data_IF_062793635271
#
_entry.id   IF_062793635271
#
_cell.length_a   1.000
_cell.length_b   1.000
_cell.length_c   1.000
_cell.angle_alpha   90.00
_cell.angle_beta   90.00
_cell.angle_gamma   90.00
#
_symmetry.space_group_name_H-M   'P 1'
#
loop_
_entity.id
_entity.type
_entity.pdbx_description
1 polymer ?
#
# COMPACT_ATOMS: atom_id res chain seq x y z
N UNK A 1 -58.95 37.29 -46.14
CA UNK A 1 -57.83 36.45 -45.89
C UNK A 1 -56.59 37.27 -45.02
N UNK A 2 -56.27 36.74 -43.46
CA UNK A 2 -55.60 37.35 -42.33
C UNK A 2 -54.21 38.86 -42.81
N UNK A 3 -55.30 39.75 -41.73
CA UNK A 3 -54.68 40.78 -41.14
C UNK A 3 -54.03 40.89 -39.65
N UNK A 4 -52.53 40.98 -39.73
CA UNK A 4 -51.64 41.67 -38.56
C UNK A 4 -51.84 41.10 -37.03
N UNK A 5 -50.62 40.98 -36.86
CA UNK A 5 -50.40 41.75 -35.38
C UNK A 5 -48.50 41.12 -35.22
N UNK A 6 -47.74 41.35 -35.69
CA UNK A 6 -47.00 42.59 -34.52
C UNK A 6 -46.43 42.13 -33.11
N UNK A 7 -45.04 41.81 -32.85
CA UNK A 7 -43.90 41.76 -31.85
C UNK A 7 -44.22 40.67 -30.42
N UNK A 8 -42.80 40.21 -30.75
CA UNK A 8 -42.45 39.78 -29.26
C UNK A 8 -40.90 39.37 -29.18
N UNK A 9 -40.17 39.75 -28.92
CA UNK A 9 -38.33 40.01 -28.55
C UNK A 9 -38.32 39.50 -27.18
N UNK A 10 -37.17 38.74 -26.92
CA UNK A 10 -36.84 38.09 -25.59
C UNK A 10 -37.15 37.32 -24.99
N UNK A 11 -36.11 35.82 -25.37
CA UNK A 11 -35.29 35.09 -23.92
C UNK A 11 -34.25 34.63 -24.41
N UNK A 12 -33.25 35.01 -24.47
CA UNK A 12 -32.06 34.93 -23.30
C UNK A 12 -31.73 33.76 -22.95
N UNK A 13 -30.73 33.21 -22.99
CA UNK A 13 -29.73 32.29 -22.25
C UNK A 13 -30.28 30.83 -21.47
N UNK A 14 -29.77 29.99 -21.97
CA UNK A 14 -29.62 28.83 -21.31
C UNK A 14 -28.01 28.67 -21.71
N UNK A 15 -26.80 29.36 -21.39
CA UNK A 15 -25.84 29.00 -20.50
C UNK A 15 -25.60 26.97 -20.24
N UNK A 16 -25.04 26.35 -20.19
CA UNK A 16 -23.69 26.61 -19.28
C UNK A 16 -22.97 24.78 -19.93
N UNK A 17 -21.56 25.22 -20.44
CA UNK A 17 -20.88 24.41 -20.20
C UNK A 17 -20.65 22.76 -19.41
N UNK A 18 -20.56 22.28 -20.71
CA UNK A 18 -20.43 20.77 -20.34
C UNK A 18 -18.79 20.07 -20.32
N UNK A 19 -18.34 20.76 -20.58
CA UNK A 19 -16.58 20.52 -21.17
C UNK A 19 -15.40 21.10 -19.42
N UNK A 20 -16.16 21.54 -18.57
CA UNK A 20 -15.22 21.62 -17.65
C UNK A 20 -15.63 21.32 -16.41
N UNK A 21 -16.36 20.10 -16.24
CA UNK A 21 -16.75 19.36 -15.13
C UNK A 21 -15.26 18.15 -14.98
N UNK A 22 -15.89 17.55 -16.30
CA UNK A 22 -14.68 16.67 -16.13
C UNK A 22 -13.14 16.38 -15.41
N UNK A 23 -12.78 17.64 -15.64
CA UNK A 23 -11.30 17.93 -15.16
C UNK A 23 -10.85 18.03 -13.72
N UNK A 24 -12.03 18.98 -13.24
CA UNK A 24 -12.38 19.47 -12.01
C UNK A 24 -12.25 18.36 -10.94
N UNK A 25 -13.24 17.92 -11.27
CA UNK A 25 -13.70 16.75 -10.70
C UNK A 25 -12.61 15.34 -10.72
N UNK A 26 -12.00 15.53 -11.70
CA UNK A 26 -10.59 14.36 -12.01
C UNK A 26 -9.20 15.16 -11.32
N UNK A 27 -9.09 16.46 -10.99
CA UNK A 27 -8.38 17.26 -10.33
C UNK A 27 -8.56 16.99 -8.77
N UNK A 28 -10.02 16.83 -8.53
CA UNK A 28 -10.48 16.87 -7.31
C UNK A 28 -10.25 15.74 -6.62
N UNK A 29 -10.44 14.64 -7.54
CA UNK A 29 -10.23 13.14 -6.82
C UNK A 29 -8.89 13.07 -6.51
N UNK A 30 -8.18 13.12 -8.05
CA UNK A 30 -6.08 13.05 -7.54
C UNK A 30 -6.42 13.43 -6.27
N UNK A 31 -6.63 14.78 -6.35
CA UNK A 31 -6.01 15.59 -4.80
C UNK A 31 -5.89 15.10 -3.75
N UNK A 32 -7.19 14.56 -3.72
CA UNK A 32 -7.95 13.66 -2.13
C UNK A 32 -7.53 12.28 -2.37
N UNK A 33 -6.98 11.54 -3.18
CA UNK A 33 -5.93 10.82 -3.60
C UNK A 33 -4.63 10.54 -2.61
N UNK A 34 -4.57 11.86 -2.94
CA UNK A 34 -2.63 12.09 -2.71
C UNK A 34 -2.70 12.90 -1.54
N UNK A 35 -3.80 13.12 -0.88
CA UNK A 35 -3.94 13.94 0.95
C UNK A 35 -4.03 12.19 1.13
N UNK A 36 -4.75 11.25 0.85
CA UNK A 36 -5.16 10.02 1.96
C UNK A 36 -3.75 9.06 1.49
N UNK A 37 -2.72 9.18 0.49
CA UNK A 37 -1.67 8.81 0.06
C UNK A 37 -0.70 9.16 1.56
N UNK A 38 -0.81 10.73 1.90
CA UNK A 38 0.22 10.89 2.93
C UNK A 38 -0.35 10.38 4.30
N UNK A 39 -1.82 10.51 4.49
CA UNK A 39 -2.20 10.27 6.07
C UNK A 39 -1.38 8.63 6.36
N UNK A 40 -1.53 7.76 5.50
CA UNK A 40 -0.93 6.22 5.84
C UNK A 40 0.10 6.03 6.48
N UNK A 41 1.02 6.81 5.17
CA UNK A 41 2.69 6.91 5.52
C UNK A 41 3.17 7.41 6.70
N UNK A 42 2.54 8.64 7.33
CA UNK A 42 2.71 8.55 8.85
C UNK A 42 2.58 7.78 9.63
N UNK A 43 1.62 7.31 9.34
CA UNK A 43 0.91 5.78 10.47
C UNK A 43 1.89 4.98 10.52
N UNK A 44 2.36 4.34 9.33
CA UNK A 44 3.50 3.24 9.17
C UNK A 44 4.82 4.06 10.02
N UNK A 45 5.32 5.24 9.83
CA UNK A 45 6.25 5.84 10.16
C UNK A 45 6.60 5.85 11.71
N UNK A 46 4.91 6.14 12.03
CA UNK A 46 4.94 6.20 13.67
C UNK A 46 5.21 4.70 14.18
N UNK A 47 4.36 3.89 13.44
CA UNK A 47 4.48 2.02 13.99
C UNK A 47 5.86 2.03 13.89
N UNK A 48 7.08 1.94 12.94
CA UNK A 48 8.39 1.82 13.35
C UNK A 48 9.31 2.97 14.61
N UNK A 49 8.60 3.88 14.24
CA UNK A 49 9.18 4.85 15.17
C UNK A 49 8.47 4.40 16.98
N UNK A 50 7.55 3.87 16.99
CA UNK A 50 6.96 3.15 18.45
C UNK A 50 7.59 2.04 18.46
N UNK A 51 7.99 1.03 17.46
CA UNK A 51 8.31 -0.52 17.67
C UNK A 51 10.13 -0.27 17.84
N UNK A 52 10.34 -1.00 16.58
CA UNK A 52 11.45 -1.42 16.39
C UNK A 52 13.01 -0.19 16.28
N UNK A 53 11.80 0.90 15.88
CA UNK A 53 13.23 1.78 15.08
C UNK A 53 13.22 3.11 16.73
N UNK A 54 12.55 2.73 17.87
CA UNK A 54 12.13 3.74 18.93
C UNK A 54 13.25 4.48 19.54
N UNK A 55 15.15 3.59 19.40
CA UNK A 55 15.90 4.60 20.25
C UNK A 55 16.61 4.54 18.79
N UNK A 56 16.29 4.82 17.75
CA UNK A 56 17.14 4.56 16.54
C UNK A 56 16.78 6.43 16.26
N UNK A 57 17.82 7.20 15.58
CA UNK A 57 17.58 8.54 15.02
C UNK A 57 16.70 8.20 13.38
N UNK A 58 15.70 8.79 13.07
CA UNK A 58 15.06 8.65 12.02
C UNK A 58 15.58 9.96 11.08
N UNK A 59 15.90 9.79 10.16
CA UNK A 59 15.82 10.31 8.97
C UNK A 59 14.73 10.03 7.91
N UNK A 60 13.97 11.18 7.32
CA UNK A 60 13.23 10.98 6.20
C UNK A 60 13.27 11.71 4.60
N UNK A 61 13.49 10.45 3.89
CA UNK A 61 13.46 11.36 2.24
C UNK A 61 12.58 11.39 1.67
N UNK A 62 11.99 11.88 0.83
CA UNK A 62 10.82 11.95 0.49
C UNK A 62 10.38 12.35 -1.46
N UNK A 63 10.54 11.25 -1.65
CA UNK A 63 10.56 11.55 -3.44
C UNK A 63 9.00 11.55 -3.98
N UNK A 64 8.83 11.72 -5.35
CA UNK A 64 7.20 11.68 -5.92
C UNK A 64 6.55 10.48 -5.75
N UNK A 65 7.14 9.04 -5.37
CA UNK A 65 6.95 8.06 -5.80
C UNK A 65 6.78 7.09 -3.90
N UNK A 66 8.21 7.83 -3.70
CA UNK A 66 8.42 7.07 -2.26
C UNK A 66 8.63 7.54 -1.19
N UNK A 67 8.67 7.62 0.36
CA UNK A 67 8.43 8.05 1.41
C UNK A 67 9.73 6.83 2.10
N UNK A 68 11.22 7.42 2.10
CA UNK A 68 12.00 6.66 2.39
C UNK A 68 12.36 7.00 4.12
N UNK A 69 11.82 5.91 5.18
CA UNK A 69 12.46 6.16 6.59
C UNK A 69 13.75 5.60 6.68
N UNK A 70 14.75 6.22 6.98
CA UNK A 70 16.17 5.68 7.79
C UNK A 70 16.33 6.06 8.87
N UNK A 71 16.57 4.66 9.51
CA UNK A 71 16.69 4.50 11.13
C UNK A 71 18.53 4.46 11.50
N UNK A 72 19.22 5.06 12.12
CA UNK A 72 20.21 5.48 12.34
C UNK A 72 20.45 5.13 13.86
N UNK A 73 21.87 4.56 13.79
CA UNK A 73 22.24 4.63 15.75
C UNK A 73 23.08 5.60 15.88
N UNK A 74 23.84 5.91 16.86
CA UNK A 74 24.08 7.26 17.42
C UNK A 74 25.73 7.69 16.69
N UNK A 75 26.01 7.07 15.71
CA UNK A 75 27.30 6.98 15.11
C UNK A 75 26.57 7.74 13.87
N UNK A 76 25.68 7.23 13.48
CA UNK A 76 24.82 7.27 11.86
C UNK A 76 25.49 6.14 11.22
N UNK A 77 25.01 5.27 11.79
CA UNK A 77 25.17 3.85 10.79
C UNK A 77 23.71 3.90 10.49
N UNK A 78 23.16 3.11 9.13
CA UNK A 78 21.60 2.87 9.20
C UNK A 78 21.63 1.82 9.52
N UNK A 79 20.81 1.63 9.88
CA UNK A 79 20.49 -0.08 10.78
C UNK A 79 19.36 -0.73 10.02
N UNK A 80 18.14 0.49 9.41
CA UNK A 80 16.89 -0.23 9.24
C UNK A 80 16.57 1.44 8.00
N UNK A 81 16.18 0.38 6.66
CA UNK A 81 15.86 1.36 5.74
C UNK A 81 13.81 0.71 5.25
N UNK A 82 13.08 1.73 5.11
CA UNK A 82 11.83 1.84 5.48
C UNK A 82 11.32 2.38 3.56
N UNK A 83 11.34 1.55 3.04
CA UNK A 83 10.13 2.23 1.65
C UNK A 83 8.99 2.25 1.69
N UNK A 84 8.29 3.20 1.69
CA UNK A 84 6.71 3.38 1.40
C UNK A 84 6.28 3.87 0.45
N UNK A 85 5.58 3.47 -0.13
CA UNK A 85 5.08 3.75 -1.71
C UNK A 85 3.97 4.73 -1.31
N UNK A 86 3.66 5.81 -2.11
CA UNK A 86 2.97 7.03 -2.56
C UNK A 86 2.11 6.21 -3.44
N UNK A 87 2.69 5.81 -4.16
CA UNK A 87 1.41 5.30 -6.02
C UNK A 87 2.02 4.21 -6.05
N UNK A 88 0.85 3.32 -6.74
CA UNK A 88 1.64 2.49 -7.63
C UNK A 88 1.91 3.47 -9.18
N UNK A 89 3.75 2.61 -9.69
CA UNK A 89 3.77 3.01 -10.16
C UNK A 89 3.39 2.07 -11.71
N UNK A 90 3.38 2.44 -12.94
CA UNK A 90 2.92 1.62 -14.31
C UNK A 90 3.90 0.31 -14.72
N UNK A 91 4.94 0.38 -14.10
CA UNK A 91 5.93 -1.10 -14.42
C UNK A 91 6.17 -1.63 -13.10
N UNK A 92 5.25 -1.66 -12.07
CA UNK A 92 5.50 -2.45 -10.57
C UNK A 92 4.11 -2.99 -10.09
N UNK A 93 4.33 -4.41 -9.65
CA UNK A 93 3.43 -4.91 -9.02
C UNK A 93 2.43 -4.36 -8.26
N UNK A 94 1.43 -4.31 -8.30
CA UNK A 94 0.70 -3.11 -7.19
C UNK A 94 1.34 -2.99 -6.21
N UNK A 95 1.65 -2.74 -5.53
CA UNK A 95 1.90 -1.91 -3.90
C UNK A 95 0.92 -1.36 -3.02
N UNK A 96 0.17 -1.11 -3.70
CA UNK A 96 -1.48 -0.21 -2.54
C UNK A 96 -2.44 -0.67 -3.37
N UNK A 97 -3.33 -1.24 -2.48
CA UNK A 97 -4.49 -1.92 -2.77
C UNK A 97 -5.58 -0.73 -2.55
N UNK A 98 -6.39 -0.40 -2.65
CA UNK A 98 -8.25 0.32 -2.18
C UNK A 98 -9.07 -0.83 -2.91
N UNK A 99 -9.80 -1.37 -1.60
CA UNK A 99 -10.79 -1.96 -1.94
C UNK A 99 -11.67 -1.79 -0.24
N UNK A 100 -12.77 -2.74 -0.50
CA UNK A 100 -13.84 -2.99 0.69
C UNK A 100 -13.73 -4.09 1.17
N UNK A 101 -12.82 -4.36 2.70
CA UNK A 101 -12.58 -5.15 2.75
C UNK A 101 -14.01 -5.95 3.76
N UNK A 102 -14.79 -4.83 4.43
CA UNK A 102 -15.61 -5.15 5.09
C UNK A 102 -16.67 -4.92 4.69
N UNK A 103 -17.20 -4.91 3.22
CA UNK A 103 -18.68 -4.35 2.63
C UNK A 103 -19.04 -2.92 3.26
N UNK A 104 -18.35 -2.25 3.50
CA UNK A 104 -19.05 -0.44 4.45
C UNK A 104 -19.00 0.23 3.38
N UNK A 105 -19.20 -0.19 2.07
CA UNK A 105 -18.75 1.32 0.75
C UNK A 105 -17.92 2.10 0.67
N UNK A 106 -16.85 1.78 1.81
CA UNK A 106 -15.66 2.45 1.97
C UNK A 106 -14.45 2.03 1.59
N UNK A 107 -13.25 2.78 0.79
CA UNK A 107 -12.35 2.01 0.68
C UNK A 107 -11.42 1.93 1.25
N UNK A 108 -11.17 0.43 2.39
CA UNK A 108 -10.04 0.65 2.64
C UNK A 108 -8.27 0.45 2.02
N UNK A 109 -7.57 0.29 3.12
CA UNK A 109 -5.81 0.31 1.89
C UNK A 109 -5.10 -0.84 2.38
N UNK A 110 -4.84 -1.50 1.83
CA UNK A 110 -3.66 -2.68 1.72
C UNK A 110 -2.12 -1.79 1.33
N UNK A 111 -1.32 -1.75 1.73
CA UNK A 111 -0.03 -1.32 1.28
C UNK A 111 0.97 -2.32 1.85
N UNK A 112 2.23 -2.66 0.45
CA UNK A 112 3.00 -3.37 0.31
C UNK A 112 4.20 -2.53 0.82
N UNK A 113 5.33 -2.35 2.08
CA UNK A 113 6.26 -1.88 2.84
C UNK A 113 7.45 -2.66 2.23
N UNK A 114 8.37 -2.20 1.78
CA UNK A 114 9.88 -2.84 1.47
C UNK A 114 10.61 -2.31 2.45
N UNK A 115 10.73 -3.32 3.43
CA UNK A 115 12.01 -3.18 4.46
C UNK A 115 13.05 -3.77 4.33
N UNK A 116 14.20 -3.24 4.74
CA UNK A 116 15.46 -3.61 4.73
C UNK A 116 16.67 -3.39 6.09
N UNK A 117 17.44 -4.27 6.31
CA UNK A 117 17.81 -4.78 7.58
C UNK A 117 16.76 -4.47 8.99
N UNK A 118 17.49 -4.12 10.06
CA UNK A 118 16.87 -4.99 11.27
C UNK A 118 17.94 -5.61 12.42
N UNK A 119 17.78 -5.63 13.57
CA UNK A 119 18.35 -6.79 14.38
C UNK A 119 20.28 -6.28 14.23
N UNK A 120 20.53 -4.96 14.37
CA UNK A 120 22.08 -4.72 14.28
C UNK A 120 22.76 -4.64 13.14
N UNK A 121 21.76 -4.92 11.88
CA UNK A 121 22.22 -4.33 10.48
C UNK A 121 22.89 -5.51 9.18
N UNK A 122 22.27 -4.78 8.35
CA UNK A 122 23.02 -6.38 7.32
C UNK A 122 21.79 -6.05 6.04
N UNK A 123 22.24 -6.80 4.86
CA UNK A 123 21.45 -6.88 3.27
C UNK A 123 20.01 -7.96 3.47
N UNK A 124 19.64 -7.92 4.63
CA UNK A 124 18.11 -8.57 4.82
C UNK A 124 16.74 -7.36 3.91
N UNK A 125 16.59 -8.13 2.87
CA UNK A 125 15.35 -7.49 2.67
C UNK A 125 14.00 -8.02 3.12
N UNK A 126 13.10 -7.57 3.54
CA UNK A 126 11.55 -8.60 3.64
C UNK A 126 10.38 -7.51 3.13
N UNK A 127 9.69 -7.81 3.23
CA UNK A 127 8.47 -7.41 2.66
C UNK A 127 7.26 -6.79 4.21
N UNK A 128 6.55 -6.04 4.29
CA UNK A 128 5.85 -5.67 5.58
C UNK A 128 4.24 -5.15 5.18
N UNK A 129 3.37 -6.30 5.08
CA UNK A 129 2.04 -5.76 5.08
C UNK A 129 1.57 -5.32 5.49
N UNK A 130 0.42 -4.10 5.55
CA UNK A 130 -0.30 -2.90 6.56
C UNK A 130 -1.44 -3.35 5.62
N UNK A 131 -2.41 -3.55 6.91
CA UNK A 131 -3.83 -3.54 6.39
C UNK A 131 -4.51 -1.82 7.42
N UNK A 132 -4.98 -1.15 6.48
CA UNK A 132 -5.63 0.02 6.92
C UNK A 132 -7.38 -0.01 7.14
N UNK A 133 -8.15 0.25 8.14
CA UNK A 133 -9.50 0.26 7.78
C UNK A 133 -9.92 1.90 7.28
N UNK A 134 -10.60 1.73 7.04
CA UNK A 134 -11.39 3.44 6.58
C UNK A 134 -12.26 4.15 7.29
N UNK A 135 -12.10 5.04 7.97
CA UNK A 135 -13.22 5.20 9.13
C UNK A 135 -13.46 6.97 8.69
N UNK A 136 -14.06 6.80 7.60
CA UNK A 136 -14.89 8.61 7.05
C UNK A 136 -13.44 9.49 6.82
N UNK A 137 -12.76 8.69 6.29
CA UNK A 137 -11.51 9.34 5.77
C UNK A 137 -10.11 9.05 6.79
N UNK A 138 -10.56 8.83 7.89
CA UNK A 138 -9.70 8.46 8.59
C UNK A 138 -8.87 7.16 8.88
N UNK A 139 -7.95 6.92 8.18
CA UNK A 139 -6.67 5.70 8.11
C UNK A 139 -7.09 4.83 9.59
N UNK A 140 -7.00 3.65 10.26
CA UNK A 140 -6.75 3.22 11.05
C UNK A 140 -5.93 1.77 10.69
N UNK A 141 -4.64 1.60 11.34
CA UNK A 141 -3.91 0.71 10.87
C UNK A 141 -4.64 -0.46 11.83
N UNK A 142 -5.03 -1.19 11.02
CA UNK A 142 -5.51 -2.82 11.31
C UNK A 142 -4.57 -3.64 12.17
N UNK A 143 -3.29 -3.74 11.15
CA UNK A 143 -2.72 -5.18 11.23
C UNK A 143 -1.28 -5.00 10.72
N UNK A 144 -0.07 -5.08 10.63
CA UNK A 144 0.89 -5.06 10.27
C UNK A 144 1.66 -6.60 9.91
N UNK A 145 1.97 -7.04 8.57
CA UNK A 145 1.96 -8.47 8.88
C UNK A 145 3.54 -8.75 8.14
N UNK A 146 4.59 -9.12 8.96
CA UNK A 146 5.44 -9.75 8.44
C UNK A 146 5.43 -10.64 7.49
N UNK A 147 6.68 -10.61 6.22
CA UNK A 147 6.43 -11.36 5.28
C UNK A 147 7.51 -12.82 5.84
N UNK A 148 7.69 -13.10 6.97
CA UNK A 148 8.41 -14.16 7.47
C UNK A 148 7.38 -15.07 8.08
N UNK A 149 5.85 -14.14 8.53
CA UNK A 149 4.99 -14.72 9.70
C UNK A 149 3.77 -15.31 8.47
N UNK A 150 4.18 -14.73 6.73
CA UNK A 150 3.29 -14.86 5.91
C UNK A 150 3.76 -16.50 5.08
N UNK A 151 4.39 -17.01 5.74
CA UNK A 151 4.76 -18.45 5.06
C UNK A 151 4.50 -19.81 6.08
N UNK A 152 4.09 -20.69 5.32
CA UNK A 152 4.06 -21.58 6.44
C UNK A 152 5.52 -22.63 6.83
N UNK A 153 6.53 -21.95 6.57
CA UNK A 153 7.78 -22.56 6.50
C UNK A 153 7.93 -22.09 7.77
N UNK A 154 8.80 -22.61 8.78
CA UNK A 154 9.73 -22.58 9.88
C UNK A 154 11.09 -21.49 9.59
N UNK A 155 11.21 -21.68 8.56
CA UNK A 155 12.23 -20.91 7.87
C UNK A 155 12.39 -20.51 6.60
N UNK A 156 11.82 -19.14 6.79
CA UNK A 156 11.61 -18.75 5.26
C UNK A 156 11.24 -17.07 5.56
N UNK A 157 10.46 -16.78 3.47
CA UNK A 157 9.97 -14.96 4.07
C UNK A 157 8.84 -15.37 2.36
N UNK A 158 7.82 -14.83 2.64
CA UNK A 158 6.75 -14.07 1.97
C UNK A 158 7.50 -13.19 0.87
N UNK A 159 7.44 -13.08 -0.51
CA UNK A 159 7.33 -12.36 -1.44
C UNK A 159 6.12 -12.10 -2.42
N UNK A 160 5.42 -10.82 -2.35
CA UNK A 160 4.00 -10.53 -2.58
C UNK A 160 4.51 -10.14 -3.99
N UNK A 161 3.79 -10.58 -4.73
CA UNK A 161 3.41 -10.75 -5.92
C UNK A 161 2.63 -9.38 -6.72
N UNK A 162 1.28 -10.00 -6.22
CA UNK A 162 -0.07 -9.33 -6.81
C UNK A 162 -0.61 -9.03 -5.89
N UNK A 163 -1.54 -8.23 -5.51
CA UNK A 163 -2.63 -7.64 -4.48
C UNK A 163 -4.15 -7.25 -5.13
N UNK A 164 -5.12 -8.09 -5.44
CA UNK A 164 -6.22 -8.41 -5.85
C UNK A 164 -7.24 -8.51 -5.80
N UNK A 165 -8.53 -7.90 -5.54
CA UNK A 165 -9.45 -8.63 -4.98
C UNK A 165 -10.29 -9.05 -3.44
N UNK A 166 -9.28 -8.70 -2.54
CA UNK A 166 -8.73 -8.66 -1.04
C UNK A 166 -7.55 -10.45 -1.40
N UNK A 167 -7.09 -10.86 -2.16
CA UNK A 167 -6.29 -11.29 -1.93
C UNK A 167 -4.97 -11.34 -2.57
N UNK A 168 -3.86 -11.92 -1.87
CA UNK A 168 -2.43 -11.32 -2.08
C UNK A 168 -1.65 -12.92 -2.63
N UNK A 169 -1.30 -12.71 -3.84
CA UNK A 169 -0.37 -14.01 -4.46
C UNK A 169 0.70 -13.47 -4.44
N UNK A 170 1.56 -14.59 -4.33
CA UNK A 170 3.25 -14.36 -4.03
C UNK A 170 4.20 -15.81 -3.52
N UNK A 171 5.58 -15.72 -3.65
CA UNK A 171 6.36 -16.75 -3.11
C UNK A 171 6.37 -16.89 -2.32
N UNK A 172 6.29 -17.95 -1.68
CA UNK A 172 7.25 -18.26 -0.12
C UNK A 172 8.52 -18.71 -0.48
N UNK A 173 9.47 -18.08 -0.32
CA UNK A 173 10.79 -19.52 -0.10
C UNK A 173 11.47 -19.32 1.19
N UNK A 174 11.35 -20.84 1.09
CA UNK A 174 11.81 -21.78 2.16
C UNK A 174 12.75 -22.70 2.32
N UNK A 175 13.39 -22.75 3.32
CA UNK A 175 14.79 -23.39 3.72
C UNK A 175 14.22 -24.89 3.72
N UNK A 176 15.24 -25.60 3.02
CA UNK A 176 15.35 -27.06 3.35
C UNK A 176 15.95 -28.09 4.65
N UNK A 177 15.88 -28.67 5.17
CA UNK A 177 16.96 -28.56 6.30
C UNK A 177 18.13 -28.73 6.28
N UNK A 178 18.42 -29.30 4.77
CA UNK A 178 19.90 -29.35 4.49
C UNK A 178 20.13 -28.16 3.82
N UNK A 179 19.32 -27.37 3.61
CA UNK A 179 19.82 -25.68 2.88
C UNK A 179 21.03 -25.25 3.89
N UNK A 180 22.31 -25.00 2.86
CA UNK A 180 23.22 -23.99 4.16
C UNK A 180 22.36 -22.57 4.06
N UNK A 181 22.24 -22.46 5.16
CA UNK A 181 21.81 -21.19 5.81
C UNK A 181 21.86 -19.63 5.21
N UNK A 182 22.35 -19.58 3.78
CA UNK A 182 22.65 -18.32 3.27
C UNK A 182 21.14 -18.55 2.44
N UNK A 183 21.04 -19.76 1.39
CA UNK A 183 19.62 -19.44 0.51
C UNK A 183 18.65 -20.51 0.71
N UNK A 184 17.63 -19.93 0.35
CA UNK A 184 16.30 -21.28 0.23
C UNK A 184 16.45 -21.08 -1.15
N UNK A 185 15.73 -22.89 -0.86
CA UNK A 185 15.94 -23.63 -2.06
C UNK A 185 14.14 -24.15 -2.46
N UNK A 186 13.46 -24.25 -1.44
CA UNK A 186 11.82 -24.52 -1.21
C UNK A 186 11.44 -23.36 -2.25
N UNK A 187 10.13 -23.61 -2.97
CA UNK A 187 9.27 -22.53 -3.64
C UNK A 187 8.07 -23.14 -3.76
N UNK A 188 6.91 -21.90 -2.99
CA UNK A 188 5.67 -22.04 -2.90
C UNK A 188 5.00 -20.89 -3.31
N UNK A 189 4.36 -21.46 -4.93
CA UNK A 189 2.70 -19.94 -4.68
C UNK A 189 2.57 -19.80 -3.53
N UNK A 190 2.07 -18.82 -3.07
CA UNK A 190 1.31 -18.67 -1.84
C UNK A 190 0.25 -17.98 -2.39
N UNK A 191 -0.78 -18.24 -1.74
CA UNK A 191 -2.42 -17.50 -1.70
C UNK A 191 -2.60 -16.84 0.02
N UNK A 192 -2.50 -15.65 0.02
CA UNK A 192 -3.13 -15.34 1.70
C UNK A 192 -4.26 -14.52 1.47
N UNK A 193 -5.32 -14.52 2.44
CA UNK A 193 -6.73 -13.71 2.53
C UNK A 193 -6.82 -13.13 4.06
N UNK A 194 -7.58 -12.32 3.49
CA UNK A 194 -7.62 -11.26 4.50
C UNK A 194 -8.85 -11.47 5.54
N UNK A 195 -8.60 -12.06 6.71
CA UNK A 195 -9.96 -12.16 7.63
C UNK A 195 -9.48 -11.57 8.72
N UNK A 196 -10.85 -10.96 8.96
CA UNK A 196 -10.82 -10.10 10.42
C UNK A 196 -9.74 -9.23 10.70
N UNK A 197 -9.12 -8.55 9.50
CA UNK A 197 -8.45 -7.38 9.03
C UNK A 197 -7.47 -7.93 9.53
N UNK A 198 -6.80 -9.37 9.29
CA UNK A 198 -5.46 -9.59 8.81
C UNK A 198 -5.12 -10.68 8.19
N UNK A 199 -3.74 -10.85 7.73
CA UNK A 199 -3.39 -11.46 7.00
C UNK A 199 -3.17 -12.94 7.24
N UNK A 200 -3.70 -13.97 6.42
CA UNK A 200 -4.02 -15.52 6.88
C UNK A 200 -3.38 -16.24 5.79
N UNK A 201 -2.73 -17.50 5.91
CA UNK A 201 -2.60 -18.20 4.93
C UNK A 201 -3.62 -19.13 4.62
N UNK A 202 -3.60 -19.15 3.11
CA UNK A 202 -5.05 -19.87 2.46
C UNK A 202 -4.30 -21.15 1.93
N UNK A 203 -3.74 -20.86 0.92
CA UNK A 203 -2.84 -21.68 0.02
C UNK A 203 -1.42 -21.72 -0.66
N UNK A 204 -1.18 -23.00 -0.42
CA UNK A 204 0.73 -23.06 -0.60
C UNK A 204 1.17 -24.41 -1.76
N UNK A 205 1.35 -24.01 -3.22
CA UNK A 205 1.59 -25.13 -3.79
C UNK A 205 2.79 -24.70 -4.09
N UNK A 206 3.91 -26.37 -3.84
CA UNK A 206 4.89 -25.95 -4.60
C UNK A 206 5.55 -25.86 -6.34
N UNK A 207 6.46 -24.91 -6.47
CA UNK A 207 6.80 -24.79 -7.73
C UNK A 207 8.44 -25.57 -7.77
N UNK A 208 8.71 -25.72 -9.14
CA UNK A 208 10.24 -25.62 -9.35
C UNK A 208 10.79 -24.33 -10.08
#
# INVERSE_FOLDING_TARGET
MKIYTLILICILFIQCDNKKSTSVDKLKSERNKLIIENRFAEKIQKYYSNGEGSNLKLEINKSDSINELIFKDNENLPLMLIKIPKKNTSNSKKQILFTDINNDELQDIIINVHREGGWGGGNVFDNEIFIFKNEKNNFILKSANNSRTLTDCKFGHFSLRNIENDKLTGISYCYAPDDGHCCPSLKYETLLRIKNWKLEHFESKEIN
#
